data_IF_652195165485
#
_entry.id   IF_652195165485
#
_cell.length_a   1.000
_cell.length_b   1.000
_cell.length_c   1.000
_cell.angle_alpha   90.00
_cell.angle_beta   90.00
_cell.angle_gamma   90.00
#
_symmetry.space_group_name_H-M   'P 1'
#
loop_
_entity.id
_entity.type
_entity.pdbx_description
1 polymer ?
#
# COMPACT_ATOMS: atom_id res chain seq x y z
N UNK A 1 -11.04 -9.41 16.53
CA UNK A 1 -10.09 -10.13 16.68
C UNK A 1 -9.31 -9.96 17.91
N UNK A 2 -9.23 -9.89 18.94
CA UNK A 2 -8.93 -9.90 20.18
C UNK A 2 -7.83 -11.40 20.47
N UNK A 3 -6.34 -11.00 20.68
CA UNK A 3 -5.93 -12.28 21.24
C UNK A 3 -6.90 -13.13 22.42
N UNK A 4 -6.89 -14.13 22.06
CA UNK A 4 -7.84 -15.21 22.98
C UNK A 4 -6.98 -14.89 24.40
N UNK A 5 -7.96 -15.10 25.50
CA UNK A 5 -7.35 -14.86 26.46
C UNK A 5 -7.04 -16.05 27.10
N UNK A 6 -5.86 -15.96 27.88
CA UNK A 6 -4.70 -17.13 28.52
C UNK A 6 -5.54 -18.34 28.59
N UNK A 7 -5.24 -19.28 28.77
CA UNK A 7 -5.98 -20.82 28.93
C UNK A 7 -6.81 -20.74 30.71
N UNK A 8 -5.81 -19.77 31.60
CA UNK A 8 -6.30 -19.54 32.80
C UNK A 8 -7.50 -18.71 33.15
N UNK A 9 -8.23 -18.09 32.08
CA UNK A 9 -9.58 -17.30 32.27
C UNK A 9 -9.02 -15.68 32.91
N UNK A 10 -7.88 -15.59 32.59
CA UNK A 10 -7.50 -13.75 32.81
C UNK A 10 -7.80 -13.07 32.08
N UNK A 11 -8.68 -11.98 31.81
CA UNK A 11 -8.85 -11.33 30.50
C UNK A 11 -7.49 -10.48 30.29
N UNK A 12 -6.02 -10.79 30.84
CA UNK A 12 -5.20 -10.22 30.09
C UNK A 12 -4.62 -10.02 28.77
N UNK A 13 -4.39 -8.73 27.81
CA UNK A 13 -3.59 -8.95 27.28
C UNK A 13 -2.58 -9.40 26.63
N UNK A 14 -2.03 -10.48 25.48
CA UNK A 14 -1.39 -10.48 25.87
C UNK A 14 -0.35 -10.21 24.65
N UNK A 15 0.70 -9.41 25.23
CA UNK A 15 1.51 -8.72 24.48
C UNK A 15 2.81 -9.15 23.59
N UNK A 16 2.24 -10.40 23.73
CA UNK A 16 3.58 -10.91 22.62
C UNK A 16 3.19 -11.80 21.10
N UNK A 17 1.46 -11.34 21.29
CA UNK A 17 0.68 -11.49 20.03
C UNK A 17 0.53 -10.58 19.07
N UNK A 18 1.22 -10.83 18.06
CA UNK A 18 1.24 -10.34 17.04
C UNK A 18 -0.01 -8.95 16.49
N UNK A 19 -1.30 -10.64 16.83
CA UNK A 19 -2.40 -10.01 16.84
C UNK A 19 -2.42 -8.39 17.42
N UNK A 20 -2.35 -8.25 18.24
CA UNK A 20 -2.14 -7.03 19.34
C UNK A 20 -1.54 -6.00 18.92
N UNK A 21 -0.27 -6.16 17.90
CA UNK A 21 0.40 -5.01 17.70
C UNK A 21 -0.35 -4.66 16.14
N UNK A 22 -1.17 -5.25 15.90
CA UNK A 22 -1.79 -5.11 14.56
C UNK A 22 -3.04 -4.65 14.77
N UNK A 23 -4.08 -4.40 15.76
CA UNK A 23 -4.99 -3.71 16.03
C UNK A 23 -4.28 -1.85 16.33
N UNK A 24 -3.38 -1.59 16.87
CA UNK A 24 -2.38 -0.27 17.07
C UNK A 24 -1.66 0.03 15.90
N UNK A 25 -1.41 -1.12 15.31
CA UNK A 25 -0.50 -0.34 14.01
C UNK A 25 -1.67 -0.29 12.70
N UNK A 26 -3.12 -0.87 12.55
CA UNK A 26 -4.14 -0.50 12.05
C UNK A 26 -4.36 0.70 12.63
N UNK A 27 -4.89 0.82 13.37
CA UNK A 27 -5.52 2.25 14.52
C UNK A 27 -4.89 3.29 13.87
N UNK A 28 -3.46 3.31 14.42
CA UNK A 28 -2.82 4.60 14.15
C UNK A 28 -2.54 5.07 12.43
N UNK A 29 -2.39 3.83 11.74
CA UNK A 29 -2.37 4.20 10.32
C UNK A 29 -3.99 4.57 9.63
N UNK A 30 -4.71 4.38 10.58
CA UNK A 30 -6.33 4.89 9.84
C UNK A 30 -6.04 6.23 9.95
N UNK A 31 -6.13 6.28 11.05
CA UNK A 31 -6.35 7.83 12.02
C UNK A 31 -5.30 8.49 11.34
N UNK A 32 -4.16 8.68 11.33
CA UNK A 32 -3.13 9.43 10.06
C UNK A 32 -3.78 9.54 8.61
N UNK A 33 -4.34 8.33 8.11
CA UNK A 33 -5.04 8.79 6.75
C UNK A 33 -6.32 9.49 6.78
N UNK A 34 -7.21 9.10 7.93
CA UNK A 34 -8.19 9.99 7.91
C UNK A 34 -8.17 11.12 7.82
N UNK A 35 -7.28 11.71 8.95
CA UNK A 35 -6.37 13.19 9.17
C UNK A 35 -5.98 13.71 8.11
N UNK A 36 -5.38 13.11 7.18
CA UNK A 36 -4.84 13.58 5.75
C UNK A 36 -5.52 13.71 4.89
N UNK A 37 -6.51 13.11 4.89
CA UNK A 37 -7.68 12.77 3.36
C UNK A 37 -8.90 13.90 3.98
N UNK A 38 -8.58 14.13 5.22
CA UNK A 38 -10.20 15.60 5.75
C UNK A 38 -9.26 16.72 5.93
N UNK A 39 -7.95 16.90 5.97
CA UNK A 39 -7.19 17.84 5.97
C UNK A 39 -7.13 18.18 4.10
N UNK A 40 -6.93 17.45 2.84
CA UNK A 40 -6.77 17.70 1.57
C UNK A 40 -8.27 17.81 1.35
N UNK A 41 -9.63 17.82 1.97
CA UNK A 41 -10.68 18.26 1.43
C UNK A 41 -11.27 19.88 1.88
N UNK A 42 -10.68 20.29 2.83
CA UNK A 42 -10.78 21.64 3.82
C UNK A 42 -10.92 22.84 2.48
N UNK A 43 -10.08 22.75 1.30
CA UNK A 43 -10.71 23.88 0.65
C UNK A 43 -11.79 23.60 -0.30
N UNK A 44 -11.99 22.20 -0.42
CA UNK A 44 -13.18 21.83 -0.92
C UNK A 44 -14.63 21.97 0.01
N UNK A 45 -14.58 22.05 1.11
CA UNK A 45 -15.28 22.02 1.66
C UNK A 45 -15.50 23.55 1.95
N UNK A 46 -14.56 24.58 1.53
CA UNK A 46 -14.64 25.97 1.94
C UNK A 46 -15.63 26.65 0.39
N UNK A 47 -14.70 25.68 -0.74
CA UNK A 47 -15.72 26.44 -1.96
C UNK A 47 -16.76 25.74 -2.39
N UNK A 48 -17.53 24.88 -1.55
CA UNK A 48 -19.23 24.65 -1.21
C UNK A 48 -19.42 25.41 -0.66
N UNK A 49 -19.30 25.65 0.78
CA UNK A 49 -19.54 26.45 1.47
C UNK A 49 -19.74 28.01 0.94
N UNK A 50 -19.45 28.99 0.12
CA UNK A 50 -19.20 30.21 -0.46
C UNK A 50 -20.21 29.82 -1.67
N UNK A 51 -20.58 28.77 -2.04
CA UNK A 51 -21.71 28.19 -3.09
C UNK A 51 -22.74 27.88 -2.63
N UNK A 52 -22.77 27.63 -1.88
CA UNK A 52 -24.22 26.91 -1.11
C UNK A 52 -25.25 28.34 -0.55
N UNK A 53 -26.36 28.08 -1.18
CA UNK A 53 -27.33 29.23 -0.75
C UNK A 53 -28.56 28.71 0.96
N UNK A 54 -28.26 27.22 0.46
CA UNK A 54 -29.12 27.03 2.16
C UNK A 54 -28.04 27.05 3.45
N UNK A 55 -29.44 28.15 4.33
CA UNK A 55 -28.47 28.39 5.26
C UNK A 55 -27.50 27.30 6.62
N UNK A 56 -28.54 26.15 6.34
CA UNK A 56 -28.10 24.91 7.05
C UNK A 56 -26.75 24.17 6.75
N UNK A 57 -27.12 24.25 5.28
CA UNK A 57 -25.62 23.32 5.41
C UNK A 57 -24.36 24.42 4.87
N UNK A 58 -24.70 25.58 4.89
CA UNK A 58 -23.75 26.78 4.60
C UNK A 58 -22.93 26.62 6.31
N UNK A 59 -23.94 26.80 7.00
CA UNK A 59 -23.49 26.33 8.12
C UNK A 59 -22.33 24.98 8.81
N UNK A 60 -23.18 23.57 8.13
CA UNK A 60 -22.18 22.79 8.38
C UNK A 60 -20.91 22.75 7.85
N UNK A 61 -20.88 23.46 6.47
CA UNK A 61 -19.29 23.44 5.41
C UNK A 61 -18.50 24.89 6.27
N UNK A 62 -19.29 25.34 7.17
CA UNK A 62 -18.19 26.78 7.70
C UNK A 62 -17.44 25.59 9.48
N UNK A 63 -18.47 24.64 9.30
CA UNK A 63 -17.52 23.99 10.85
C UNK A 63 -16.43 23.10 9.76
N UNK A 64 -16.94 22.23 9.15
CA UNK A 64 -16.02 21.63 7.93
C UNK A 64 -14.69 21.97 7.34
N UNK A 65 -15.16 23.42 6.94
CA UNK A 65 -13.78 24.23 6.31
C UNK A 65 -12.51 24.93 7.31
N UNK A 66 -13.01 24.09 8.90
CA UNK A 66 -12.26 24.52 9.86
C UNK A 66 -11.55 26.42 9.58
N UNK A 67 -12.77 27.42 9.03
CA UNK A 67 -12.58 28.74 8.84
C UNK A 67 -11.22 29.02 7.93
N UNK A 68 -11.56 28.10 6.88
CA UNK A 68 -10.35 28.18 5.75
C UNK A 68 -10.41 29.73 4.70
N UNK A 69 -9.70 30.72 4.95
CA UNK A 69 -9.72 31.79 4.50
C UNK A 69 -9.35 31.74 2.38
N UNK A 70 -8.11 30.71 1.97
CA UNK A 70 -8.16 31.07 1.07
C UNK A 70 -6.90 32.06 0.71
N UNK A 71 -6.44 32.80 1.78
CA UNK A 71 -5.10 33.33 1.60
C UNK A 71 -4.08 32.11 1.66
N UNK A 72 -2.82 33.34 1.15
CA UNK A 72 -1.57 33.00 0.86
C UNK A 72 -1.19 31.75 2.20
N UNK A 73 -1.21 32.52 2.88
CA UNK A 73 -0.88 32.30 4.10
C UNK A 73 -1.91 30.48 4.64
N UNK A 74 -3.31 30.49 4.48
CA UNK A 74 -3.65 29.32 4.85
C UNK A 74 -3.15 28.34 3.61
N UNK A 75 -2.58 28.73 2.15
CA UNK A 75 -2.36 27.67 1.23
C UNK A 75 -0.94 27.09 1.74
N UNK A 76 0.04 28.32 2.08
CA UNK A 76 1.53 27.64 2.32
C UNK A 76 1.06 26.72 4.28
N UNK A 77 0.74 26.75 4.90
CA UNK A 77 0.14 25.99 6.11
C UNK A 77 -0.14 24.57 5.53
N UNK A 78 -1.80 24.61 4.36
CA UNK A 78 -1.76 23.61 4.13
C UNK A 78 -0.22 22.72 3.46
N UNK A 79 0.14 23.23 2.28
CA UNK A 79 1.18 22.37 2.19
C UNK A 79 2.27 22.24 2.74
N UNK A 80 2.50 22.37 4.07
CA UNK A 80 3.40 22.62 5.07
C UNK A 80 2.93 21.18 6.02
N UNK A 81 1.61 21.34 5.99
CA UNK A 81 0.78 20.32 6.84
C UNK A 81 0.93 19.19 5.89
N UNK A 82 0.23 19.47 4.74
CA UNK A 82 -0.08 17.72 3.92
C UNK A 82 1.46 17.52 4.12
N UNK A 83 2.66 18.11 3.76
CA UNK A 83 4.48 17.30 3.57
C UNK A 83 4.75 16.68 4.81
N UNK A 84 4.18 17.30 6.13
CA UNK A 84 4.14 16.53 7.54
C UNK A 84 3.79 15.42 7.47
N UNK A 85 2.41 15.70 6.88
CA UNK A 85 1.81 13.76 7.15
C UNK A 85 1.94 12.95 6.58
N UNK A 86 2.34 13.83 4.87
CA UNK A 86 2.99 12.91 3.85
C UNK A 86 4.24 11.74 4.20
N UNK A 87 4.91 13.14 4.86
CA UNK A 87 6.20 12.19 5.76
C UNK A 87 6.17 11.12 6.50
N UNK A 88 5.11 11.62 7.34
CA UNK A 88 4.65 10.37 8.85
C UNK A 88 3.76 9.06 8.31
N UNK A 89 3.10 9.67 7.03
CA UNK A 89 2.80 7.94 6.60
C UNK A 89 3.34 7.09 6.35
N UNK A 90 4.42 7.89 5.53
CA UNK A 90 5.31 6.98 4.76
C UNK A 90 6.02 5.99 5.51
N UNK A 91 6.45 6.02 6.58
CA UNK A 91 7.36 5.38 7.85
C UNK A 91 6.02 4.36 8.35
N UNK A 92 5.38 5.20 8.15
CA UNK A 92 3.63 3.79 8.84
C UNK A 92 3.30 3.14 8.22
N UNK A 93 3.50 3.29 6.56
CA UNK A 93 2.80 2.79 5.44
C UNK A 93 3.92 0.88 5.91
N UNK A 94 5.34 1.32 6.15
CA UNK A 94 6.16 0.34 6.40
C UNK A 94 6.17 -0.52 7.08
N UNK A 95 5.99 0.15 8.48
CA UNK A 95 5.54 -0.39 9.90
C UNK A 95 4.25 -1.03 10.05
N UNK A 96 3.05 -0.80 9.31
CA UNK A 96 1.60 -1.75 9.29
C UNK A 96 1.96 -2.46 8.73
N UNK A 97 2.87 -3.13 7.14
CA UNK A 97 2.81 -3.93 6.47
C UNK A 97 3.68 -4.77 7.19
N UNK A 98 5.11 -4.53 7.78
CA UNK A 98 5.48 -5.54 8.49
C UNK A 98 5.38 -6.01 9.47
N UNK A 99 4.08 -5.11 10.21
CA UNK A 99 3.51 -5.55 11.40
C UNK A 99 2.02 -7.05 11.07
N UNK A 100 1.52 -6.59 9.68
CA UNK A 100 0.68 -7.33 10.12
C UNK A 100 1.14 -8.65 8.90
N UNK A 101 2.45 -8.32 8.34
CA UNK A 101 2.81 -10.15 7.83
C UNK A 101 3.05 -10.85 8.93
N UNK A 102 3.64 -10.44 10.27
CA UNK A 102 4.34 -11.38 10.97
C UNK A 102 3.10 -12.22 12.03
N UNK A 103 1.52 -11.39 11.19
CA UNK A 103 0.47 -12.73 12.00
C UNK A 103 0.80 -13.91 11.03
N UNK A 104 1.16 -13.77 9.97
CA UNK A 104 1.63 -14.86 8.32
C UNK A 104 3.00 -15.48 9.22
N UNK A 105 3.58 -14.79 9.04
CA UNK A 105 5.32 -15.00 9.42
C UNK A 105 5.59 -16.28 10.99
N UNK A 106 4.67 -15.62 11.42
CA UNK A 106 4.85 -16.71 12.94
C UNK A 106 3.54 -17.58 13.11
N UNK A 107 3.01 -17.64 12.28
CA UNK A 107 2.19 -18.47 11.82
C UNK A 107 2.65 -20.36 11.77
N UNK A 108 1.81 -21.49 12.29
CA UNK A 108 2.46 -22.55 11.89
C UNK A 108 1.89 -23.66 10.87
N UNK A 109 0.99 -22.69 10.05
CA UNK A 109 1.05 -23.29 8.34
C UNK A 109 1.43 -23.57 7.20
N UNK A 110 1.88 -24.68 7.13
CA UNK A 110 3.22 -24.74 6.18
C UNK A 110 2.76 -23.70 4.91
N UNK A 111 4.35 -23.45 4.72
CA UNK A 111 3.93 -22.67 3.47
C UNK A 111 3.94 -20.78 3.93
N UNK A 112 3.48 -20.69 5.06
CA UNK A 112 3.30 -19.28 5.52
C UNK A 112 4.06 -18.72 6.55
N UNK A 113 5.06 -19.57 7.25
CA UNK A 113 5.64 -19.08 8.27
C UNK A 113 7.06 -19.02 7.67
N UNK A 114 7.51 -17.91 7.59
CA UNK A 114 8.87 -17.64 6.83
C UNK A 114 9.33 -16.11 6.93
N UNK A 115 10.46 -15.84 7.50
CA UNK A 115 10.98 -14.31 7.61
C UNK A 115 11.52 -13.63 6.61
N UNK A 116 11.02 -14.33 5.34
CA UNK A 116 10.50 -13.08 4.45
C UNK A 116 9.68 -12.24 3.65
N UNK A 117 8.47 -12.95 5.31
CA UNK A 117 7.26 -12.03 4.37
C UNK A 117 7.22 -10.37 5.26
N UNK A 118 8.25 -9.92 6.09
CA UNK A 118 7.87 -8.35 6.16
C UNK A 118 8.60 -7.99 5.16
N UNK A 119 9.71 -8.17 4.77
CA UNK A 119 10.17 -7.76 3.14
C UNK A 119 9.62 -7.70 2.19
N UNK A 120 8.57 -8.83 2.14
CA UNK A 120 7.70 -9.37 0.68
C UNK A 120 6.87 -8.19 0.56
N UNK A 121 5.60 -7.96 1.83
CA UNK A 121 4.95 -7.09 2.18
C UNK A 121 4.74 -5.98 1.49
N UNK A 122 5.66 -5.67 2.14
CA UNK A 122 5.56 -3.79 2.27
C UNK A 122 6.44 -3.42 0.60
N UNK A 123 7.38 -4.56 0.55
CA UNK A 123 7.06 -4.05 -0.88
C UNK A 123 6.53 -4.27 -2.38
N UNK A 124 5.74 -5.28 -1.91
CA UNK A 124 4.06 -5.86 -2.36
C UNK A 124 3.16 -4.36 -2.23
N UNK A 125 3.14 -4.30 -1.13
CA UNK A 125 1.81 -3.11 -0.78
C UNK A 125 2.52 -1.90 -1.65
N UNK A 126 3.79 -1.56 -1.54
CA UNK A 126 4.53 0.09 -2.48
C UNK A 126 4.06 -0.58 -3.92
N UNK A 127 4.27 -1.33 -4.49
CA UNK A 127 4.23 -1.87 -5.41
C UNK A 127 2.82 -1.70 -6.49
N UNK A 128 2.27 -2.69 -5.33
CA UNK A 128 0.57 -2.53 -5.91
C UNK A 128 -0.04 -1.09 -5.65
N UNK A 129 0.11 -0.18 -4.77
CA UNK A 129 -0.19 1.19 -4.32
C UNK A 129 0.43 2.20 -5.61
N UNK A 130 1.63 2.11 -5.64
CA UNK A 130 2.23 2.81 -7.26
C UNK A 130 1.74 2.20 -8.30
N UNK A 131 1.43 1.11 -8.84
CA UNK A 131 0.84 0.88 -9.94
C UNK A 131 -0.83 1.19 -9.98
N UNK A 132 -1.51 0.99 -9.08
CA UNK A 132 -2.66 1.94 -9.03
C UNK A 132 -3.27 3.06 -9.39
N UNK A 133 -2.14 4.06 -7.75
CA UNK A 133 -2.19 5.03 -8.78
C UNK A 133 -1.77 5.66 -9.59
N UNK A 134 -0.69 5.06 -10.61
CA UNK A 134 -0.19 5.25 -12.06
C UNK A 134 -1.39 5.06 -13.20
N UNK A 135 -2.42 4.27 -12.41
CA UNK A 135 -2.85 3.58 -13.17
C UNK A 135 -4.63 4.65 -13.17
N UNK A 136 -4.48 5.68 -12.21
CA UNK A 136 -5.90 6.22 -11.84
C UNK A 136 -4.82 7.38 -12.73
N UNK A 137 -4.16 8.27 -12.44
CA UNK A 137 -3.42 9.07 -13.15
C UNK A 137 -2.96 9.30 -14.93
N UNK A 138 -3.59 8.29 -15.00
CA UNK A 138 -3.55 7.88 -16.29
C UNK A 138 -4.76 8.21 -16.99
N UNK A 139 -5.87 7.29 -16.48
CA UNK A 139 -6.99 7.52 -16.72
C UNK A 139 -7.53 8.95 -16.62
N UNK A 140 -7.41 9.86 -15.47
CA UNK A 140 -7.44 10.96 -15.03
C UNK A 140 -6.84 11.89 -16.09
N UNK A 141 -5.52 12.13 -16.56
CA UNK A 141 -4.53 12.62 -17.16
C UNK A 141 -5.36 12.60 -18.78
N UNK A 142 -5.86 11.43 -19.21
CA UNK A 142 -6.56 11.27 -20.50
C UNK A 142 -8.23 12.29 -20.81
N UNK A 143 -8.80 11.77 -19.48
CA UNK A 143 -10.26 12.27 -19.44
C UNK A 143 -10.59 13.94 -19.33
N UNK A 144 -9.33 14.43 -18.49
CA UNK A 144 -9.46 15.65 -18.26
C UNK A 144 -8.42 16.58 -18.54
N UNK A 145 -7.47 15.90 -19.90
CA UNK A 145 -6.64 16.82 -20.81
C UNK A 145 -5.89 17.23 -19.44
N UNK A 146 -5.33 16.25 -18.54
CA UNK A 146 -4.08 17.12 -17.66
C UNK A 146 -3.16 17.14 -17.95
N UNK A 147 -2.47 17.28 -19.28
CA UNK A 147 -1.54 16.87 -19.68
C UNK A 147 -0.18 17.81 -19.65
N UNK A 148 -0.77 19.03 -18.83
CA UNK A 148 0.40 20.40 -18.84
C UNK A 148 0.32 19.90 -17.34
N UNK A 149 -0.14 19.14 -16.49
CA UNK A 149 0.49 19.27 -15.01
C UNK A 149 0.79 18.15 -14.75
N UNK A 150 0.08 16.66 -15.51
CA UNK A 150 1.07 15.72 -15.25
C UNK A 150 1.53 14.74 -16.38
N UNK A 151 3.04 15.63 -16.33
CA UNK A 151 4.20 15.12 -17.39
C UNK A 151 4.48 13.89 -17.11
N UNK A 152 4.95 13.02 -18.88
CA UNK A 152 5.49 11.65 -18.81
C UNK A 152 6.30 11.58 -17.67
N UNK A 153 7.35 12.49 -17.04
CA UNK A 153 8.32 12.39 -16.61
C UNK A 153 7.85 11.81 -14.81
N UNK A 154 6.75 12.13 -14.41
CA UNK A 154 6.13 11.81 -13.10
C UNK A 154 5.94 10.32 -13.50
N UNK A 155 5.62 9.69 -14.15
CA UNK A 155 4.92 8.73 -14.22
C UNK A 155 6.52 7.54 -14.81
N UNK A 156 7.46 8.11 -15.14
CA UNK A 156 8.72 7.39 -15.13
C UNK A 156 9.34 7.16 -14.22
N UNK A 157 9.27 7.98 -13.31
CA UNK A 157 9.55 8.32 -11.57
C UNK A 157 8.52 7.02 -10.67
N UNK A 158 7.58 7.19 -10.83
CA UNK A 158 6.47 6.27 -10.43
C UNK A 158 7.21 4.61 -10.73
N UNK A 159 7.11 4.09 -12.07
CA UNK A 159 7.82 3.59 -13.16
C UNK A 159 9.24 2.33 -12.23
N UNK A 160 9.92 4.11 -11.96
CA UNK A 160 11.16 3.30 -11.28
C UNK A 160 10.95 2.66 -9.91
N UNK A 161 10.14 3.09 -8.92
CA UNK A 161 9.71 2.68 -7.44
C UNK A 161 9.15 1.38 -8.32
N UNK A 162 8.02 1.17 -8.93
CA UNK A 162 7.04 -0.26 -9.44
C UNK A 162 8.30 -1.07 -9.81
N UNK A 163 9.25 -1.25 -10.78
CA UNK A 163 10.54 -2.08 -11.07
C UNK A 163 11.27 -2.40 -9.84
N UNK A 164 11.56 -1.35 -9.06
CA UNK A 164 12.21 -1.75 -7.94
C UNK A 164 11.60 -2.59 -6.80
N UNK A 165 10.53 -2.40 -6.79
CA UNK A 165 9.68 -2.81 -5.35
C UNK A 165 9.18 -4.34 -6.26
N UNK A 166 8.67 -4.09 -7.37
CA UNK A 166 8.43 -5.55 -8.36
C UNK A 166 9.74 -6.54 -7.98
N UNK A 167 10.88 -6.30 -8.41
CA UNK A 167 12.02 -6.54 -8.67
C UNK A 167 12.65 -7.77 -6.84
N UNK A 168 12.29 -6.97 -6.08
CA UNK A 168 12.12 -7.49 -4.35
C UNK A 168 11.14 -8.93 -4.31
N UNK A 169 9.94 -8.13 -4.96
CA UNK A 169 8.32 -9.12 -5.04
C UNK A 169 8.95 -10.59 -5.28
N UNK A 170 9.66 -10.35 -6.45
CA UNK A 170 9.94 -11.36 -8.02
C UNK A 170 10.96 -12.20 -6.74
N UNK A 171 12.13 -11.53 -6.51
CA UNK A 171 13.37 -12.86 -5.53
C UNK A 171 12.55 -13.83 -4.64
N UNK A 172 11.41 -12.55 -3.41
CA UNK A 172 10.79 -13.20 -2.43
C UNK A 172 10.19 -14.55 -3.25
N UNK A 173 9.43 -14.31 -3.98
CA UNK A 173 8.77 -15.97 -5.20
C UNK A 173 9.91 -16.73 -5.01
N UNK A 174 11.25 -16.57 -5.49
CA UNK A 174 12.02 -17.15 -5.88
C UNK A 174 12.48 -17.64 -5.00
N UNK A 175 12.99 -16.96 -3.80
CA UNK A 175 13.52 -17.69 -2.28
C UNK A 175 12.15 -18.65 -1.97
N UNK A 176 10.99 -18.13 -1.66
CA UNK A 176 10.20 -19.05 -1.28
C UNK A 176 10.08 -20.28 -1.92
N UNK A 177 9.81 -20.53 -3.23
CA UNK A 177 10.14 -21.49 -4.24
C UNK A 177 11.70 -22.44 -3.47
N UNK A 178 12.87 -21.81 -3.55
CA UNK A 178 13.81 -22.77 -3.41
C UNK A 178 13.73 -22.94 -1.75
N UNK A 179 13.66 -22.32 -1.01
CA UNK A 179 13.36 -22.49 0.82
C UNK A 179 12.87 -24.58 0.78
N UNK A 180 11.09 -23.99 0.21
CA UNK A 180 10.75 -25.28 -0.03
C UNK A 180 10.94 -26.10 -0.70
N UNK A 181 11.60 -26.37 -1.83
CA UNK A 181 12.56 -27.34 -2.17
C UNK A 181 13.70 -27.65 -1.68
N UNK A 182 14.41 -26.97 -0.50
CA UNK A 182 15.93 -27.38 0.09
C UNK A 182 15.34 -27.48 1.47
N UNK A 183 14.42 -27.15 2.36
CA UNK A 183 13.71 -27.80 3.44
C UNK A 183 13.44 -28.92 3.54
N UNK A 184 12.96 -29.95 2.20
CA UNK A 184 12.56 -31.23 2.17
C UNK A 184 11.40 -31.76 3.41
N UNK A 185 10.92 -30.17 3.81
CA UNK A 185 9.53 -30.63 4.96
C UNK A 185 8.53 -30.84 3.62
N UNK A 186 7.78 -32.20 3.89
CA UNK A 186 6.89 -32.41 3.03
C UNK A 186 5.63 -31.85 3.09
N UNK A 187 5.83 -30.99 3.99
CA UNK A 187 3.96 -30.40 4.03
C UNK A 187 4.03 -29.14 3.43
N UNK A 188 5.32 -28.70 3.48
CA UNK A 188 5.76 -27.35 2.26
C UNK A 188 5.91 -27.45 0.94
N UNK A 189 6.47 -28.32 0.72
CA UNK A 189 6.69 -28.68 -0.75
C UNK A 189 5.35 -29.29 -1.03
N UNK A 190 4.61 -29.94 -0.37
CA UNK A 190 3.42 -30.20 -1.55
C UNK A 190 2.17 -29.27 -1.20
N UNK A 191 2.82 -28.09 -0.39
CA UNK A 191 1.83 -26.88 -0.52
C UNK A 191 2.24 -25.88 -1.28
N UNK A 192 3.45 -25.77 -1.71
CA UNK A 192 4.28 -25.06 -3.34
C UNK A 192 3.66 -25.88 -4.76
N UNK A 193 3.81 -27.08 -4.18
CA UNK A 193 3.61 -27.87 -5.42
C UNK A 193 2.02 -27.73 -5.86
N UNK A 194 1.35 -28.17 -4.92
CA UNK A 194 -0.63 -27.81 -5.21
C UNK A 194 -0.48 -25.98 -5.97
N UNK A 195 -0.16 -25.62 -5.00
CA UNK A 195 0.27 -23.98 -5.63
C UNK A 195 0.16 -24.17 -7.49
N UNK A 196 1.15 -24.63 -7.65
CA UNK A 196 1.60 -24.46 -9.06
C UNK A 196 0.58 -25.27 -10.36
N UNK A 197 0.15 -26.70 -9.40
CA UNK A 197 0.00 -27.98 -10.34
C UNK A 197 -1.83 -28.33 -9.71
N UNK A 198 -2.04 -27.71 -8.20
CA UNK A 198 -3.07 -27.85 -8.10
C UNK A 198 -4.88 -27.05 -9.08
N UNK A 199 -5.72 -27.16 -8.20
CA UNK A 199 -6.94 -26.71 -9.13
C UNK A 199 -7.57 -25.29 -9.68
N UNK A 200 -6.00 -24.72 -8.72
CA UNK A 200 -6.23 -23.28 -9.09
C UNK A 200 -4.98 -22.31 -9.43
N UNK A 201 -4.25 -23.50 -10.14
CA UNK A 201 -2.93 -23.40 -10.78
C UNK A 201 -2.73 -22.34 -11.41
N UNK A 202 -4.04 -21.99 -12.34
CA UNK A 202 -4.24 -20.87 -13.36
C UNK A 202 -3.48 -19.23 -12.42
N UNK A 203 -4.58 -19.29 -11.52
CA UNK A 203 -4.43 -18.06 -10.65
C UNK A 203 -3.10 -17.94 -9.85
N UNK A 204 -2.20 -18.61 -9.48
CA UNK A 204 -0.99 -19.31 -9.09
C UNK A 204 -0.03 -18.26 -10.21
N UNK A 205 -0.42 -18.81 -11.61
CA UNK A 205 0.61 -18.76 -12.54
C UNK A 205 0.05 -17.09 -13.03
N UNK A 206 -1.29 -16.80 -12.87
CA UNK A 206 -1.22 -15.42 -13.40
C UNK A 206 -0.89 -14.48 -12.23
N UNK A 207 -0.60 -14.61 -11.76
CA UNK A 207 -0.02 -13.65 -10.09
C UNK A 207 1.23 -13.92 -10.56
N UNK A 208 1.97 -14.98 -10.58
CA UNK A 208 3.53 -14.92 -11.08
C UNK A 208 4.04 -14.05 -12.31
N UNK A 209 3.21 -14.14 -13.68
CA UNK A 209 2.99 -13.43 -14.39
C UNK A 209 3.12 -12.03 -14.54
N UNK A 210 1.84 -11.56 -14.06
CA UNK A 210 1.33 -10.08 -13.27
C UNK A 210 2.63 -9.26 -12.90
N UNK A 211 3.01 -10.28 -12.14
CA UNK A 211 4.15 -9.76 -10.90
C UNK A 211 5.27 -9.43 -11.76
N UNK A 212 6.00 -10.58 -12.33
CA UNK A 212 7.65 -11.05 -12.27
C UNK A 212 7.58 -10.36 -13.95
N UNK A 213 7.42 -11.37 -14.62
CA UNK A 213 7.15 -11.02 -16.12
C UNK A 213 6.74 -9.52 -16.23
N UNK A 214 6.11 -8.60 -15.90
CA UNK A 214 5.96 -7.36 -16.21
C UNK A 214 6.84 -6.45 -15.98
N UNK A 215 7.29 -6.83 -14.66
CA UNK A 215 8.56 -6.14 -14.01
C UNK A 215 10.02 -6.60 -15.17
N UNK A 216 10.09 -7.65 -15.28
CA UNK A 216 11.33 -7.79 -16.44
C UNK A 216 10.87 -7.44 -18.11
N UNK A 217 9.67 -7.35 -18.72
CA UNK A 217 9.80 -6.73 -19.82
C UNK A 217 10.56 -5.06 -19.82
N UNK A 218 9.60 -4.25 -18.75
CA UNK A 218 9.99 -2.97 -18.49
C UNK A 218 11.51 -3.03 -18.07
N UNK A 219 12.22 -4.12 -17.79
CA UNK A 219 13.60 -3.49 -17.90
C UNK A 219 14.63 -4.22 -19.40
N UNK A 220 13.94 -4.92 -19.77
CA UNK A 220 14.21 -5.17 -20.92
C UNK A 220 14.80 -4.04 -21.95
N UNK A 221 16.15 -3.37 -22.18
CA UNK A 221 16.09 -2.45 -22.90
C UNK A 221 15.53 -2.49 -24.78
N UNK A 222 15.06 -1.13 -24.62
CA UNK A 222 14.25 -1.49 -26.00
C UNK A 222 15.20 -1.78 -27.47
N UNK A 223 15.16 -1.95 -28.45
CA UNK A 223 15.75 -1.45 -29.72
C UNK A 223 15.61 -0.40 -30.04
N UNK A 224 15.06 0.66 -29.66
CA UNK A 224 15.13 2.15 -29.72
C UNK A 224 16.06 2.77 -28.74
N UNK A 225 16.43 2.31 -27.90
CA UNK A 225 17.72 2.73 -27.22
C UNK A 225 18.90 2.47 -27.27
N UNK A 226 19.38 1.64 -28.17
CA UNK A 226 20.50 1.17 -28.63
C UNK A 226 20.62 2.44 -30.12
N UNK A 227 19.58 2.97 -30.41
CA UNK A 227 19.67 4.26 -31.96
C UNK A 227 19.77 5.54 -31.23
N UNK A 228 20.36 5.75 -30.36
CA UNK A 228 20.48 7.19 -29.44
C UNK A 228 21.74 7.23 -29.51
#
# INVERSE_FOLDING_TARGET
VFPLPNQFGSLWVNFNSPLLWDVFAISTYLSVSLVFWYIGLIPDFATIRDRVTKPIFKKAYRVLSFGWTGDAKAWNRFEQVSLVLAGLATPLVFSVHSIVSFDFATSVIPGWHTTIFPPYFVSGAVFSGFAMVQTLMLILRKAYKLEAYLHVKHIEYMNIVIIVTGSIVGVAYITELFVSWYSGVEYESYAFLNRATGPYWWSYWAMMTCNVISCLLYTSPSPRDWLQ
#
